data_IF_693064582339
#
_entry.id   IF_693064582339
#
_cell.length_a   1.000
_cell.length_b   1.000
_cell.length_c   1.000
_cell.angle_alpha   90.00
_cell.angle_beta   90.00
_cell.angle_gamma   90.00
#
_symmetry.space_group_name_H-M   'P 1'
#
loop_
_entity.id
_entity.type
_entity.pdbx_description
1 polymer ?
#
# COMPACT_ATOMS: atom_id res chain seq x y z
N UNK A 1 4.41 26.60 63.99
CA UNK A 1 3.37 27.91 63.92
C UNK A 1 3.33 27.84 62.42
N UNK A 2 2.92 28.40 62.06
CA UNK A 2 2.34 28.17 59.95
C UNK A 2 3.62 29.21 59.63
N UNK A 3 3.62 28.13 58.87
CA UNK A 3 4.47 28.84 57.20
C UNK A 3 3.63 27.87 55.87
N UNK A 4 2.92 27.84 55.68
CA UNK A 4 2.19 28.38 54.49
C UNK A 4 3.28 28.99 53.14
N UNK A 5 3.75 27.30 52.39
CA UNK A 5 4.22 27.73 51.24
C UNK A 5 3.69 27.25 50.24
N UNK A 6 2.87 27.78 49.14
CA UNK A 6 2.74 27.40 47.90
C UNK A 6 2.16 25.96 47.18
N UNK A 7 0.97 26.08 46.99
CA UNK A 7 -0.01 25.41 45.59
C UNK A 7 0.73 25.88 44.54
N UNK A 8 1.55 25.03 43.73
CA UNK A 8 1.84 25.63 42.09
C UNK A 8 0.08 25.11 41.31
N UNK A 9 0.05 25.94 40.49
CA UNK A 9 -0.91 26.02 40.22
C UNK A 9 -0.64 25.41 38.78
N UNK A 10 -1.08 23.95 38.07
CA UNK A 10 -0.56 23.23 36.55
C UNK A 10 -1.37 24.13 35.84
N UNK A 11 -0.11 23.99 35.05
CA UNK A 11 -1.20 24.70 33.73
C UNK A 11 -2.16 23.81 33.05
N UNK A 12 -3.58 24.39 33.18
CA UNK A 12 -4.53 23.75 32.15
C UNK A 12 -4.09 23.10 30.87
N UNK A 13 -3.67 22.11 30.54
CA UNK A 13 -3.59 20.98 29.36
C UNK A 13 -5.14 21.82 28.99
N UNK A 14 -4.14 22.33 27.54
CA UNK A 14 -5.00 23.03 26.46
C UNK A 14 -5.57 21.57 26.07
N UNK A 15 -7.22 21.74 25.80
CA UNK A 15 -7.64 20.65 24.70
C UNK A 15 -6.86 20.24 23.32
N UNK A 16 -6.69 19.23 22.82
CA UNK A 16 -6.20 18.86 21.86
C UNK A 16 -7.69 19.23 21.37
N UNK A 17 -7.80 19.81 20.13
CA UNK A 17 -8.65 20.00 19.28
C UNK A 17 -8.97 18.26 18.31
N UNK A 18 -9.85 17.65 18.14
CA UNK A 18 -10.04 16.31 17.79
C UNK A 18 -9.34 16.89 16.40
N UNK A 19 -8.35 15.86 16.09
CA UNK A 19 -8.01 15.66 14.71
C UNK A 19 -9.22 15.08 14.09
N UNK A 20 -9.49 15.44 12.83
CA UNK A 20 -9.70 15.11 11.84
C UNK A 20 -9.52 13.31 11.74
N UNK A 21 -10.33 12.52 12.26
CA UNK A 21 -10.04 11.30 11.93
C UNK A 21 -9.76 10.55 10.30
N UNK A 22 -8.39 10.38 10.09
CA UNK A 22 -7.98 9.87 9.29
C UNK A 22 -8.79 8.71 8.65
N UNK A 23 -9.47 9.09 7.40
CA UNK A 23 -9.95 7.57 6.82
C UNK A 23 -8.78 6.50 6.83
N UNK A 24 -9.77 5.31 7.35
CA UNK A 24 -9.12 3.91 7.45
C UNK A 24 -8.69 3.38 6.33
N UNK A 25 -7.47 3.09 6.38
CA UNK A 25 -7.11 2.49 4.80
C UNK A 25 -7.03 1.05 5.27
N UNK A 26 -8.23 0.60 4.18
CA UNK A 26 -8.30 -0.95 3.92
C UNK A 26 -7.65 -1.54 2.31
N UNK A 27 -6.66 -2.29 2.79
CA UNK A 27 -5.37 -3.35 1.93
C UNK A 27 -6.58 -4.19 1.69
N UNK A 28 -6.72 -4.69 0.31
CA UNK A 28 -7.47 -5.76 -0.08
C UNK A 28 -6.67 -6.59 -0.93
N UNK A 29 -6.64 -7.90 -0.70
CA UNK A 29 -5.75 -8.84 -2.68
C UNK A 29 -6.92 -8.16 -3.40
N UNK A 30 -6.04 -8.12 -4.72
CA UNK A 30 -6.57 -8.41 -5.87
C UNK A 30 -6.84 -9.45 -6.60
N UNK A 31 -7.45 -9.88 -7.15
CA UNK A 31 -7.21 -10.82 -8.44
C UNK A 31 -7.39 -10.88 -9.55
N UNK A 32 -6.94 -11.80 -10.72
CA UNK A 32 -7.34 -11.26 -12.22
C UNK A 32 -8.07 -10.78 -12.07
N UNK A 33 -9.82 -10.99 -11.78
CA UNK A 33 -10.58 -10.26 -12.16
C UNK A 33 -10.59 -8.62 -11.82
N UNK A 34 -9.40 -8.05 -10.74
CA UNK A 34 -9.41 -6.69 -11.02
C UNK A 34 -8.25 -6.01 -11.94
N UNK A 35 -7.93 -6.80 -12.73
CA UNK A 35 -6.38 -6.75 -13.62
C UNK A 35 -7.51 -5.67 -14.55
N UNK A 36 -8.57 -5.20 -14.84
CA UNK A 36 -8.94 -3.92 -15.57
C UNK A 36 -8.75 -2.42 -14.81
N UNK A 37 -8.82 -2.41 -13.25
CA UNK A 37 -8.75 -1.72 -12.40
C UNK A 37 -7.67 -1.25 -12.58
N UNK A 38 -6.75 -2.29 -12.10
CA UNK A 38 -5.22 -2.37 -12.20
C UNK A 38 -4.58 -1.55 -13.29
N UNK A 39 -4.80 -2.09 -14.20
CA UNK A 39 -4.67 -1.21 -15.79
C UNK A 39 -5.03 0.37 -15.26
N UNK A 40 -6.07 0.87 -15.03
CA UNK A 40 -6.99 2.14 -15.20
C UNK A 40 -5.75 2.61 -14.19
N UNK A 41 -5.55 2.24 -13.24
CA UNK A 41 -4.54 2.82 -11.82
C UNK A 41 -3.16 3.47 -12.44
N UNK A 42 -2.89 2.18 -13.20
CA UNK A 42 -1.33 2.44 -13.74
C UNK A 42 -1.28 3.34 -14.75
N UNK A 43 -2.10 3.76 -15.80
CA UNK A 43 -2.49 4.41 -16.98
C UNK A 43 -2.58 5.82 -16.18
N UNK A 44 -3.52 6.11 -15.21
CA UNK A 44 -3.75 7.63 -14.56
C UNK A 44 -2.12 7.86 -14.04
N UNK A 45 -1.08 7.02 -14.12
CA UNK A 45 0.19 7.58 -13.37
C UNK A 45 0.44 8.52 -14.28
N UNK A 46 0.84 9.91 -13.84
CA UNK A 46 1.71 11.18 -14.30
C UNK A 46 3.14 10.10 -14.53
N UNK A 47 3.75 11.18 -15.66
CA UNK A 47 5.22 10.93 -16.36
C UNK A 47 5.84 10.57 -15.00
N UNK A 48 6.27 11.32 -13.95
CA UNK A 48 7.21 11.34 -13.46
C UNK A 48 6.99 10.28 -11.96
N UNK A 49 5.03 9.60 -12.25
CA UNK A 49 5.39 8.73 -11.05
C UNK A 49 5.15 7.09 -11.89
N UNK A 50 5.25 7.53 -12.98
CA UNK A 50 5.40 6.27 -13.66
C UNK A 50 7.39 6.01 -13.66
N UNK A 51 7.65 6.99 -13.89
CA UNK A 51 9.00 6.83 -13.37
C UNK A 51 9.92 6.27 -12.09
N UNK A 52 8.99 6.75 -10.94
CA UNK A 52 9.21 6.45 -9.04
C UNK A 52 8.55 5.24 -9.42
N UNK A 53 7.76 4.31 -10.00
CA UNK A 53 7.15 3.09 -9.55
C UNK A 53 7.75 1.84 -10.96
N UNK A 54 7.86 2.34 -12.44
CA UNK A 54 9.17 1.39 -12.85
C UNK A 54 9.82 1.96 -13.33
N UNK A 55 10.81 2.37 -12.22
CA UNK A 55 12.25 2.67 -12.65
C UNK A 55 12.48 3.53 -14.08
N UNK A 56 11.40 3.64 -14.73
CA UNK A 56 11.54 4.54 -16.34
C UNK A 56 10.36 5.05 -16.55
N UNK A 57 10.02 6.17 -17.89
CA UNK A 57 8.85 6.43 -18.17
C UNK A 57 7.78 5.59 -18.85
N UNK A 58 7.67 4.43 -18.40
CA UNK A 58 7.28 3.77 -19.76
C UNK A 58 5.83 4.60 -20.48
N UNK A 59 5.83 4.25 -21.70
CA UNK A 59 4.28 4.78 -22.67
C UNK A 59 3.45 3.77 -22.54
N UNK A 60 2.05 4.33 -22.59
CA UNK A 60 0.58 3.23 -22.07
C UNK A 60 0.60 2.08 -22.56
N UNK A 61 1.13 1.58 -23.92
CA UNK A 61 1.34 0.30 -24.24
C UNK A 61 2.37 -0.55 -23.01
N UNK A 62 3.56 -0.08 -22.92
CA UNK A 62 4.63 -0.73 -21.99
C UNK A 62 3.97 -1.38 -20.36
N UNK A 63 2.85 0.21 -19.73
CA UNK A 63 2.41 -0.34 -19.52
C UNK A 63 0.74 -1.40 -18.96
N UNK A 64 0.51 -1.31 -20.44
CA UNK A 64 -0.55 -2.38 -20.64
C UNK A 64 -0.01 -3.96 -20.52
N UNK A 65 1.26 -3.85 -21.30
CA UNK A 65 1.91 -5.09 -21.78
C UNK A 65 2.09 -5.77 -20.45
N UNK A 66 3.09 -4.34 -19.11
CA UNK A 66 2.99 -5.09 -17.79
C UNK A 66 1.62 -5.42 -16.82
N UNK A 67 0.64 -4.82 -17.10
CA UNK A 67 -0.42 -4.96 -16.47
C UNK A 67 -1.07 -6.67 -16.96
N UNK A 68 -1.24 -6.55 -18.55
CA UNK A 68 -1.07 -7.99 -18.94
C UNK A 68 -0.52 -9.43 -18.48
N UNK A 69 0.65 -8.97 -17.95
CA UNK A 69 1.87 -9.88 -17.70
C UNK A 69 2.12 -9.90 -16.23
N UNK A 70 1.04 -9.53 -15.19
CA UNK A 70 1.25 -9.76 -14.12
C UNK A 70 0.58 -11.28 -13.91
N UNK A 71 1.05 -12.11 -13.24
CA UNK A 71 0.85 -13.61 -13.05
C UNK A 71 0.28 -13.85 -11.42
N UNK A 72 -1.29 -13.73 -11.02
CA UNK A 72 -1.69 -13.46 -10.01
C UNK A 72 -1.82 -14.89 -9.02
N UNK A 73 -1.09 -16.21 -9.64
CA UNK A 73 -0.85 -17.09 -9.01
C UNK A 73 0.72 -17.04 -8.39
N UNK A 74 1.86 -16.19 -9.01
CA UNK A 74 2.70 -16.41 -8.73
C UNK A 74 3.07 -15.23 -7.03
N UNK A 75 2.75 -13.94 -8.30
CA UNK A 75 2.29 -12.76 -7.03
C UNK A 75 1.28 -12.40 -6.68
N UNK A 76 1.41 -11.27 -5.63
CA UNK A 76 0.43 -11.12 -4.82
C UNK A 76 0.22 -9.60 -5.53
N UNK A 77 -0.76 -9.24 -5.62
CA UNK A 77 -0.82 -7.43 -5.79
C UNK A 77 -2.03 -7.13 -4.72
N UNK A 78 -1.87 -6.04 -4.21
CA UNK A 78 -2.72 -5.44 -2.91
C UNK A 78 -3.38 -3.53 -3.29
N UNK A 79 -4.53 -3.94 -3.28
CA UNK A 79 -5.42 -2.37 -3.80
C UNK A 79 -5.96 -1.61 -2.41
N UNK A 80 -5.91 -0.58 -2.40
CA UNK A 80 -6.94 0.24 -1.64
C UNK A 80 -7.91 0.85 -2.62
N UNK A 81 -8.89 1.12 -2.05
CA UNK A 81 -10.36 1.77 -3.09
C UNK A 81 -10.98 2.98 -2.51
N UNK A 82 -10.90 3.44 -3.80
CA UNK A 82 -12.02 4.94 -3.13
C UNK A 82 -13.67 4.45 -3.09
N UNK A 83 -14.64 5.47 -2.56
CA UNK A 83 -16.24 4.64 -2.66
C UNK A 83 -16.16 5.16 -4.11
N UNK A 84 -15.83 4.98 -4.99
CA UNK A 84 -16.03 5.26 -6.55
C UNK A 84 -15.81 3.52 -7.14
N UNK A 85 -15.19 2.99 -6.05
CA UNK A 85 -13.72 1.70 -6.14
C UNK A 85 -13.11 1.87 -7.70
N UNK A 86 -12.54 2.53 -7.47
CA UNK A 86 -10.89 3.37 -8.12
C UNK A 86 -10.09 2.76 -7.43
N UNK A 87 -8.87 2.45 -7.72
CA UNK A 87 -7.88 1.82 -6.79
C UNK A 87 -7.17 3.30 -6.55
N UNK A 88 -6.59 3.76 -5.57
CA UNK A 88 -6.32 5.03 -5.19
C UNK A 88 -4.64 4.54 -4.82
N UNK A 89 -4.11 3.39 -4.69
CA UNK A 89 -2.95 2.66 -4.38
C UNK A 89 -2.94 1.11 -4.60
N UNK A 90 -1.56 1.10 -5.40
CA UNK A 90 -1.59 -0.11 -5.56
C UNK A 90 0.06 -0.86 -4.83
N UNK A 91 -0.20 -1.65 -4.10
CA UNK A 91 1.27 -2.19 -4.11
C UNK A 91 0.97 -3.68 -4.61
N UNK A 92 2.43 -4.21 -5.24
CA UNK A 92 2.97 -5.52 -5.98
C UNK A 92 3.69 -5.99 -5.38
N UNK A 93 3.24 -6.90 -4.76
CA UNK A 93 4.64 -8.44 -4.50
C UNK A 93 4.88 -9.11 -5.40
N UNK A 94 6.11 -9.23 -5.96
CA UNK A 94 6.38 -9.53 -6.85
C UNK A 94 7.36 -11.26 -6.21
N UNK A 95 7.61 -12.08 -6.64
CA UNK A 95 7.75 -13.30 -5.97
C UNK A 95 9.06 -14.40 -6.93
N UNK A 96 10.46 -14.18 -6.90
CA UNK A 96 11.50 -14.95 -7.36
C UNK A 96 12.04 -15.83 -6.89
N UNK A 97 12.60 -16.86 -7.76
CA UNK A 97 13.48 -17.78 -7.39
C UNK A 97 14.87 -16.86 -6.76
N UNK A 98 15.55 -16.85 -5.49
CA UNK A 98 16.76 -17.02 -5.29
C UNK A 98 17.77 -16.44 -6.28
N UNK A 99 18.14 -17.58 -7.15
CA UNK A 99 18.62 -17.31 -7.97
C UNK A 99 18.71 -16.65 -9.07
N UNK A 100 17.31 -16.45 -9.04
CA UNK A 100 17.30 -15.57 -10.41
C UNK A 100 17.39 -13.69 -10.29
N UNK A 101 18.24 -13.56 -8.94
CA UNK A 101 18.25 -12.24 -8.58
C UNK A 101 19.35 -12.13 -7.80
N UNK A 102 20.76 -12.67 -8.78
CA UNK A 102 21.85 -12.50 -8.07
C UNK A 102 22.53 -11.81 -7.03
N UNK A 103 21.64 -10.67 -6.71
CA UNK A 103 22.28 -9.10 -6.24
C UNK A 103 21.68 -9.58 -4.94
N UNK A 104 20.72 -10.34 -5.01
CA UNK A 104 20.21 -10.75 -3.31
C UNK A 104 20.34 -12.08 -2.98
N UNK A 105 21.62 -12.90 -3.80
CA UNK A 105 21.72 -14.44 -3.25
C UNK A 105 22.20 -14.46 -1.54
N UNK A 106 22.68 -13.55 -1.44
CA UNK A 106 23.98 -13.38 0.11
C UNK A 106 22.18 -12.63 1.01
N UNK A 107 21.18 -12.52 0.97
CA UNK A 107 20.22 -11.65 1.00
C UNK A 107 19.48 -12.52 2.18
N UNK A 108 19.62 -13.97 1.67
CA UNK A 108 18.96 -15.08 2.54
C UNK A 108 19.12 -16.46 2.07
N UNK A 109 18.98 -17.53 3.12
CA UNK A 109 19.25 -18.97 2.56
C UNK A 109 17.35 -19.55 2.37
N UNK A 110 16.83 -18.89 2.52
CA UNK A 110 15.41 -18.93 1.74
C UNK A 110 15.43 -19.19 0.01
N UNK A 111 14.79 -19.96 -0.53
CA UNK A 111 14.66 -20.20 -2.02
C UNK A 111 14.38 -19.31 -3.00
N UNK A 112 13.20 -18.62 -2.15
CA UNK A 112 12.27 -17.15 -2.34
C UNK A 112 13.14 -15.76 -2.43
N UNK A 113 12.50 -14.71 -2.77
CA UNK A 113 12.43 -13.36 -2.40
C UNK A 113 11.19 -12.35 -2.59
N UNK A 114 11.19 -11.73 -2.12
CA UNK A 114 9.79 -10.57 -2.56
C UNK A 114 10.61 -9.53 -2.56
N UNK A 115 9.81 -8.79 -4.17
CA UNK A 115 10.48 -7.58 -4.45
C UNK A 115 9.05 -6.49 -4.45
N UNK A 116 8.90 -5.58 -3.82
CA UNK A 116 7.91 -5.01 -3.02
C UNK A 116 7.94 -3.47 -4.47
N UNK A 117 6.94 -3.18 -5.18
CA UNK A 117 6.57 -1.70 -6.10
C UNK A 117 5.06 -1.32 -5.44
N UNK A 118 5.60 -0.28 -5.65
CA UNK A 118 3.61 0.44 -4.64
C UNK A 118 3.90 1.86 -5.53
N UNK A 119 2.44 2.64 -6.17
CA UNK A 119 2.08 3.17 -6.40
C UNK A 119 0.73 4.03 -5.46
N UNK A 120 0.56 5.78 -5.42
CA UNK A 120 -0.29 5.85 -4.94
C UNK A 120 -0.98 7.01 -5.84
N UNK A 121 -1.90 7.09 -5.99
CA UNK A 121 -2.58 8.02 -6.71
C UNK A 121 -2.21 9.40 -6.23
N UNK A 122 -1.92 10.66 -6.97
CA UNK A 122 -1.20 11.64 -5.96
C UNK A 122 -2.11 12.67 -4.90
N UNK A 123 -3.62 12.87 -5.78
CA UNK A 123 -4.67 12.95 -4.86
C UNK A 123 -5.24 12.11 -3.44
N UNK A 124 -4.36 11.27 -3.14
CA UNK A 124 -4.57 10.52 -2.48
C UNK A 124 -2.99 9.89 -1.48
N UNK A 125 -2.21 11.19 -1.68
CA UNK A 125 -1.11 10.93 -0.93
C UNK A 125 -0.93 11.83 0.38
N UNK A 126 -0.38 11.13 1.37
CA UNK A 126 0.00 11.89 2.45
C UNK A 126 -1.22 11.00 3.59
N UNK A 127 -2.62 10.53 3.24
CA UNK A 127 -3.08 9.41 4.26
C UNK A 127 -2.29 8.35 4.39
N UNK A 128 -1.32 7.94 4.37
CA UNK A 128 -0.37 6.43 5.02
C UNK A 128 -0.94 5.27 4.02
N UNK A 129 -1.29 5.26 2.80
CA UNK A 129 -1.78 4.29 1.67
C UNK A 129 -0.32 3.66 1.72
N UNK A 130 0.56 4.13 0.94
CA UNK A 130 1.77 3.32 1.01
C UNK A 130 2.38 2.63 1.76
N UNK A 131 2.40 3.34 2.99
CA UNK A 131 2.94 2.50 4.22
C UNK A 131 1.67 1.15 4.47
N UNK A 132 0.69 1.57 4.49
CA UNK A 132 -0.50 0.24 4.71
C UNK A 132 -0.45 -0.44 3.67
N UNK A 133 -0.05 -0.48 2.26
CA UNK A 133 0.23 -1.85 1.20
C UNK A 133 1.78 -1.97 1.60
N UNK A 134 2.23 -1.23 2.15
CA UNK A 134 4.19 -1.81 2.72
C UNK A 134 3.82 -2.64 3.87
N UNK A 135 3.12 -2.55 5.26
CA UNK A 135 2.93 -2.80 6.44
C UNK A 135 1.75 -4.34 5.69
N UNK A 136 1.08 -4.87 4.46
CA UNK A 136 0.40 -5.69 4.23
C UNK A 136 0.76 -6.72 3.73
N UNK A 137 2.01 -6.28 2.98
CA UNK A 137 2.52 -7.19 1.97
C UNK A 137 4.25 -7.43 3.28
N UNK A 138 4.55 -6.87 4.17
CA UNK A 138 5.27 -7.42 5.14
C UNK A 138 4.68 -8.73 5.75
N UNK A 139 3.69 -8.28 6.22
CA UNK A 139 2.64 -9.62 6.99
C UNK A 139 2.79 -11.00 6.06
N UNK A 140 2.18 -10.31 4.69
CA UNK A 140 2.00 -11.35 3.88
C UNK A 140 3.45 -12.27 3.30
N UNK A 141 4.51 -11.71 3.00
CA UNK A 141 5.56 -12.28 2.98
C UNK A 141 6.31 -12.61 3.89
N UNK A 142 5.70 -12.98 5.44
CA UNK A 142 5.98 -13.86 6.50
C UNK A 142 5.11 -15.09 6.46
N UNK A 143 4.19 -15.30 6.04
CA UNK A 143 2.83 -15.97 6.08
C UNK A 143 3.14 -16.75 4.91
N UNK A 144 3.97 -16.32 3.44
CA UNK A 144 4.81 -17.21 2.38
C UNK A 144 5.66 -17.62 2.35
N UNK A 145 6.49 -17.77 3.89
CA UNK A 145 7.72 -18.40 4.11
C UNK A 145 9.05 -17.59 3.69
N UNK A 146 8.72 -15.98 3.52
CA UNK A 146 9.50 -14.88 2.71
C UNK A 146 10.56 -14.69 4.59
N UNK A 147 11.99 -14.27 4.41
CA UNK A 147 12.20 -13.80 5.40
C UNK A 147 12.99 -12.38 5.08
N UNK A 148 13.08 -12.21 3.32
CA UNK A 148 13.78 -10.64 3.14
C UNK A 148 12.76 -10.50 2.12
N UNK A 149 12.19 -8.72 2.61
CA UNK A 149 11.75 -7.99 1.33
C UNK A 149 12.21 -7.18 1.22
N UNK A 150 12.58 -7.28 -0.41
CA UNK A 150 13.47 -6.33 -0.85
C UNK A 150 12.64 -5.20 -1.64
N UNK A 151 13.21 -3.69 -1.69
CA UNK A 151 12.82 -2.99 -2.52
C UNK A 151 13.75 -2.04 -3.15
N UNK A 152 13.42 -1.77 -4.45
CA UNK A 152 14.55 -1.18 -5.62
C UNK A 152 13.70 0.42 -5.95
N UNK A 153 14.21 1.43 -5.49
CA UNK A 153 13.84 2.85 -5.71
C UNK A 153 15.06 3.75 -6.08
N UNK A 154 14.76 5.06 -7.00
CA UNK A 154 15.21 6.03 -7.38
C UNK A 154 15.62 6.75 -5.91
N UNK A 155 17.12 7.23 -5.68
CA UNK A 155 17.55 7.60 -4.17
C UNK A 155 17.16 8.91 -4.17
N UNK A 156 15.89 9.44 -5.37
CA UNK A 156 15.35 10.92 -5.49
C UNK A 156 13.50 10.77 -4.67
N UNK A 157 13.52 9.24 -4.48
CA UNK A 157 11.88 8.68 -4.11
C UNK A 157 11.59 9.27 -2.80
N UNK A 158 11.88 10.33 -2.31
CA UNK A 158 11.55 10.62 -0.83
C UNK A 158 10.56 9.86 -0.20
N UNK A 159 9.28 9.81 -0.95
CA UNK A 159 7.72 9.36 -0.35
C UNK A 159 8.70 7.56 0.30
N UNK A 160 9.51 6.72 -0.90
CA UNK A 160 9.51 5.36 -0.72
C UNK A 160 10.76 5.50 0.36
N UNK A 161 11.69 6.19 0.31
CA UNK A 161 13.13 6.15 1.07
C UNK A 161 12.13 6.75 2.38
N UNK A 162 11.25 7.15 2.78
CA UNK A 162 10.50 7.32 3.91
C UNK A 162 9.87 6.11 4.36
N UNK A 163 9.36 5.59 3.59
CA UNK A 163 8.27 4.03 3.97
C UNK A 163 9.16 3.32 4.23
N UNK A 164 10.45 3.08 3.71
CA UNK A 164 11.60 2.34 3.98
C UNK A 164 12.05 2.45 5.18
N UNK A 165 12.56 3.59 5.43
CA UNK A 165 13.28 4.36 6.97
C UNK A 165 12.20 4.14 8.15
N UNK A 166 10.72 4.36 7.70
CA UNK A 166 10.03 4.06 8.77
C UNK A 166 9.96 3.01 9.18
N UNK A 167 9.81 1.84 8.18
CA UNK A 167 9.88 0.41 8.04
C UNK A 167 10.95 -0.45 8.73
N UNK A 168 12.05 0.15 9.18
CA UNK A 168 13.54 -0.10 9.57
C UNK A 168 14.20 -0.80 8.63
N UNK A 169 13.77 -0.41 6.88
CA UNK A 169 14.72 -1.42 6.24
C UNK A 169 16.13 -0.63 6.28
N UNK A 170 17.40 -1.80 6.04
CA UNK A 170 18.85 -1.55 5.94
C UNK A 170 18.30 -0.46 3.99
N UNK A 171 18.88 0.52 4.24
CA UNK A 171 18.83 1.17 2.76
C UNK A 171 20.15 1.61 2.52
N UNK A 172 20.75 0.84 1.39
CA UNK A 172 22.25 1.15 0.39
C UNK A 172 21.99 2.11 -0.79
N UNK A 173 22.40 3.10 -1.40
CA UNK A 173 22.68 4.02 -2.17
C UNK A 173 23.91 3.73 -2.79
N UNK A 174 23.35 3.45 -4.26
CA UNK A 174 24.31 4.10 -5.20
C UNK A 174 24.22 4.44 -6.46
N UNK A 175 24.93 5.40 -6.84
CA UNK A 175 24.92 5.57 -8.31
C UNK A 175 22.96 6.35 -8.59
N UNK A 176 22.45 7.04 -7.85
CA UNK A 176 21.07 7.51 -7.88
C UNK A 176 20.10 6.52 -7.36
N UNK A 177 20.41 5.31 -7.07
CA UNK A 177 19.37 4.88 -6.59
C UNK A 177 19.50 3.93 -5.40
N UNK A 178 18.72 3.41 -5.17
CA UNK A 178 18.54 3.32 -3.18
C UNK A 178 18.16 2.11 -3.10
N UNK A 179 18.80 1.24 -3.02
CA UNK A 179 18.52 -0.64 -2.32
C UNK A 179 18.03 -0.74 -0.75
N UNK A 180 16.64 -1.14 -0.53
CA UNK A 180 16.34 -1.42 0.49
C UNK A 180 15.48 -2.62 1.17
N UNK A 181 16.10 -3.50 2.38
CA UNK A 181 16.01 -4.67 3.01
C UNK A 181 15.30 -4.92 4.06
N UNK A 182 14.35 -5.31 3.93
CA UNK A 182 13.54 -6.16 5.33
C UNK A 182 14.10 -7.45 6.02
N UNK A 183 15.10 -7.32 7.08
CA UNK A 183 14.14 -9.01 7.64
C UNK A 183 13.85 -9.51 8.18
N UNK A 184 12.62 -10.43 7.83
CA UNK A 184 11.25 -10.70 8.30
C UNK A 184 11.71 -11.75 9.39
N UNK A 185 10.67 -11.74 10.05
CA UNK A 185 10.87 -12.88 11.47
C UNK A 185 9.91 -13.57 10.47
N UNK A 186 10.01 -15.36 11.16
CA UNK A 186 9.39 -16.13 10.63
C UNK A 186 7.48 -15.88 10.80
N UNK A 187 6.71 -16.59 10.14
CA UNK A 187 5.60 -16.39 10.41
C UNK A 187 5.10 -16.86 12.02
N UNK A 188 3.86 -16.76 12.42
CA UNK A 188 3.03 -16.83 13.92
C UNK A 188 1.79 -17.02 13.73
N UNK A 189 1.29 -17.83 14.53
CA UNK A 189 -0.40 -18.01 14.56
C UNK A 189 -1.27 -16.31 14.45
N UNK A 190 0.06 -15.41 15.20
CA UNK A 190 -0.76 -14.01 15.06
C UNK A 190 -0.80 -13.16 13.57
N UNK A 191 0.20 -13.44 12.94
CA UNK A 191 0.80 -13.09 11.93
C UNK A 191 -0.38 -13.68 10.86
N UNK A 192 -0.96 -14.78 11.22
CA UNK A 192 -1.69 -15.61 9.93
C UNK A 192 -3.13 -14.96 10.46
N UNK A 193 -3.48 -14.73 11.61
CA UNK A 193 -5.01 -13.84 12.22
C UNK A 193 -4.76 -12.98 11.37
N UNK A 194 -4.38 -11.86 11.67
CA UNK A 194 -3.96 -10.51 10.87
C UNK A 194 -3.97 -10.31 9.96
N UNK A 195 -3.73 -11.20 9.11
CA UNK A 195 -3.49 -11.28 7.61
C UNK A 195 -5.35 -11.47 7.21
N UNK A 196 -6.30 -12.61 7.85
CA UNK A 196 -7.13 -12.86 7.65
C UNK A 196 -8.16 -11.80 7.83
N UNK A 197 -7.69 -11.22 9.26
CA UNK A 197 -8.92 -10.10 9.67
C UNK A 197 -8.53 -9.18 8.53
N UNK A 198 -7.44 -8.81 8.43
CA UNK A 198 -7.44 -7.14 7.42
C UNK A 198 -8.00 -7.62 6.15
N UNK A 199 -7.72 -8.94 5.57
CA UNK A 199 -8.40 -9.22 4.04
C UNK A 199 -9.69 -9.70 4.29
N UNK A 200 -10.52 -10.01 5.28
CA UNK A 200 -11.98 -10.09 5.56
C UNK A 200 -12.55 -8.69 5.94
N UNK A 201 -12.18 -7.75 6.47
CA UNK A 201 -12.58 -6.52 7.14
C UNK A 201 -12.20 -5.62 5.66
N UNK A 202 -11.09 -5.82 4.74
CA UNK A 202 -11.21 -5.15 3.53
C UNK A 202 -12.33 -5.92 2.00
N UNK A 203 -12.66 -6.88 2.49
CA UNK A 203 -13.41 -7.60 1.19
C UNK A 203 -15.23 -6.92 1.85
N UNK A 204 -15.30 -7.24 2.68
CA UNK A 204 -16.73 -6.28 3.34
C UNK A 204 -16.63 -4.89 3.11
N UNK A 205 -15.97 -4.04 3.80
CA UNK A 205 -15.69 -2.61 2.86
C UNK A 205 -15.62 -2.34 1.47
N UNK A 206 -15.15 -3.24 0.60
CA UNK A 206 -15.44 -3.14 -0.86
C UNK A 206 -16.46 -3.77 -1.51
N UNK A 207 -17.43 -4.69 -0.33
CA UNK A 207 -18.68 -4.80 -0.40
C UNK A 207 -19.87 -3.83 -0.51
N UNK A 208 -20.08 -3.42 0.52
CA UNK A 208 -20.67 -1.90 1.06
C UNK A 208 -20.25 -0.69 0.02
N UNK A 209 -18.86 -0.57 -0.44
CA UNK A 209 -19.02 0.42 -1.41
C UNK A 209 -19.18 0.16 -2.63
N UNK A 210 -18.92 -1.19 -3.46
CA UNK A 210 -20.15 -1.96 -4.51
C UNK A 210 -21.46 -1.38 -4.55
N UNK A 211 -21.97 -2.11 -3.55
CA UNK A 211 -23.74 -2.20 -3.31
C UNK A 211 -24.16 -0.87 -3.63
N UNK A 212 -23.17 0.29 -2.36
CA UNK A 212 -24.32 1.55 -2.42
C UNK A 212 -23.48 2.32 -3.64
N UNK A 213 -22.59 1.80 -4.48
CA UNK A 213 -22.48 2.79 -6.10
C UNK A 213 -23.23 2.12 -6.40
N UNK A 214 -24.11 0.46 -6.43
CA UNK A 214 -24.69 0.21 -7.29
C UNK A 214 -26.54 0.79 -7.29
N UNK A 215 -26.78 1.01 -5.59
CA UNK A 215 -28.07 1.26 -4.88
C UNK A 215 -27.96 2.94 -5.59
N UNK A 216 -26.75 3.79 -5.28
CA UNK A 216 -26.72 5.06 -6.23
C UNK A 216 -27.45 4.95 -7.68
N UNK A 217 -26.76 4.15 -8.39
CA UNK A 217 -26.71 4.32 -10.20
C UNK A 217 -28.42 3.91 -10.26
N UNK A 218 -28.58 2.82 -9.70
CA UNK A 218 -30.32 2.51 -9.98
C UNK A 218 -31.05 3.41 -9.59
N UNK A 219 -31.43 4.47 -7.95
CA UNK A 219 -31.96 5.54 -7.70
C UNK A 219 -31.64 6.69 -8.65
N UNK A 220 -30.46 6.51 -9.49
CA UNK A 220 -30.58 7.82 -10.81
C UNK A 220 -31.47 7.39 -12.06
N UNK A 221 -31.66 6.12 -11.93
CA UNK A 221 -32.05 5.68 -13.51
C UNK A 221 -33.74 5.14 -13.42
N UNK A 222 -34.15 6.22 -11.76
CA UNK A 222 -35.47 5.81 -11.97
C UNK A 222 -35.97 7.23 -12.03
N UNK A 223 -37.58 7.31 -13.60
CA UNK A 223 -38.00 8.75 -13.52
C UNK A 223 -38.81 8.83 -12.50
N UNK A 224 -38.49 9.78 -12.15
CA UNK A 224 -38.95 10.79 -11.15
C UNK A 224 -38.09 11.70 -9.93
N UNK A 225 -37.10 11.90 -9.90
CA UNK A 225 -36.55 13.12 -9.29
C UNK A 225 -35.64 13.66 -10.60
N UNK A 226 -36.50 14.44 -11.27
CA UNK A 226 -36.02 15.89 -11.63
C UNK A 226 -36.61 16.82 -10.29
N UNK A 227 -35.14 17.63 -9.79
CA UNK A 227 -35.60 18.88 -8.79
C UNK A 227 -36.60 19.57 -9.89
N UNK A 228 -37.57 20.19 -9.09
CA UNK A 228 -38.50 21.13 -8.76
C UNK A 228 -37.61 22.52 -8.99
N UNK A 229 -37.14 23.46 -10.06
CA UNK A 229 -36.88 24.51 -10.18
C UNK A 229 -35.70 25.28 -8.63
#
# INVERSE_FOLDING_TARGET
MRSDEQREIEPLRKADKPTAQKPAVRVKELSERDRRRLLMHFLALDRDDRLLRFGSVLPDELVTRYAQMLDFSRDTVFGVYDDNLRLLGVGHLAFADRESMPALRDATDKSRIAEFGVSVASHARGLGIGSKLFERAAIHCRNEDIDTLYMHCLSSNATMIHIARKAGMEIQRAYGEADAYLKLLPASPATMLQEAVEEQVATLDFTVKANTKAAAKWWRRFPGFKKRA
#
